data_IF_721139483240
#
_entry.id   IF_721139483240
#
_cell.length_a   1.000
_cell.length_b   1.000
_cell.length_c   1.000
_cell.angle_alpha   90.00
_cell.angle_beta   90.00
_cell.angle_gamma   90.00
#
_symmetry.space_group_name_H-M   'P 1'
#
loop_
_entity.id
_entity.type
_entity.pdbx_description
1 polymer ?
#
# COMPACT_ATOMS: atom_id res chain seq x y z
N UNK A 1 12.64 2.63 -1.13
CA UNK A 1 12.61 3.81 -1.09
C UNK A 1 12.83 4.69 -2.75
N UNK A 2 13.04 3.85 -3.58
CA UNK A 2 13.14 4.92 -4.53
C UNK A 2 12.48 5.80 -5.15
N UNK A 3 10.74 5.27 -5.87
CA UNK A 3 10.12 6.47 -5.81
C UNK A 3 9.73 7.50 -4.32
N UNK A 4 10.41 7.29 -2.93
CA UNK A 4 10.17 8.42 -2.24
C UNK A 4 11.26 9.58 -3.23
N UNK A 5 12.55 8.92 -3.39
CA UNK A 5 13.63 9.59 -3.96
C UNK A 5 13.70 10.29 -4.87
N UNK A 6 12.91 9.83 -5.94
CA UNK A 6 12.73 10.05 -7.21
C UNK A 6 11.82 11.79 -6.82
N UNK A 7 10.66 11.46 -5.87
CA UNK A 7 9.73 12.52 -5.34
C UNK A 7 11.07 14.07 -5.19
N UNK A 8 11.75 13.33 -4.05
CA UNK A 8 12.51 14.38 -3.36
C UNK A 8 13.55 15.23 -3.90
N UNK A 9 13.98 14.11 -5.01
CA UNK A 9 15.10 14.89 -6.06
C UNK A 9 14.20 15.59 -6.88
N UNK A 10 13.17 15.34 -7.12
CA UNK A 10 12.41 16.62 -7.85
C UNK A 10 11.57 17.65 -7.11
N UNK A 11 12.20 17.97 -5.91
CA UNK A 11 11.97 18.99 -4.72
C UNK A 11 10.26 18.77 -4.18
N UNK A 12 9.87 17.71 -4.35
CA UNK A 12 8.33 17.25 -3.84
C UNK A 12 8.58 16.50 -2.45
N UNK A 13 8.31 17.38 -1.55
CA UNK A 13 8.04 16.84 -0.27
C UNK A 13 6.61 15.75 -0.37
N UNK A 14 7.02 14.50 -0.59
CA UNK A 14 6.11 13.22 -0.02
C UNK A 14 5.82 13.13 1.33
N UNK A 15 4.45 12.88 1.44
CA UNK A 15 3.56 12.32 2.38
C UNK A 15 2.98 11.49 2.24
N UNK A 16 3.49 10.06 2.72
CA UNK A 16 2.85 8.97 2.85
C UNK A 16 2.02 8.56 3.37
N UNK A 17 0.97 7.78 3.16
CA UNK A 17 -0.61 7.74 3.89
C UNK A 17 -0.64 5.72 3.46
N UNK A 18 -0.83 5.04 4.84
CA UNK A 18 -0.94 3.96 4.49
C UNK A 18 -2.78 3.70 5.56
N UNK A 19 -2.94 2.32 4.66
CA UNK A 19 -4.11 1.81 5.08
C UNK A 19 -4.50 1.97 6.19
N UNK A 20 -5.47 1.96 7.26
CA UNK A 20 -5.94 1.16 8.59
C UNK A 20 -6.31 0.42 8.61
N UNK A 21 -7.65 0.30 10.15
CA UNK A 21 -8.37 -0.83 10.47
C UNK A 21 -9.29 -0.98 8.96
N UNK A 22 -9.74 -2.24 8.93
CA UNK A 22 -10.99 -3.04 7.88
C UNK A 22 -12.02 -2.41 8.25
N UNK A 23 -12.92 -1.90 7.00
CA UNK A 23 -14.27 -1.34 7.13
C UNK A 23 -15.26 -2.16 7.51
N UNK A 24 -15.87 -2.83 8.20
CA UNK A 24 -17.06 -3.65 8.11
C UNK A 24 -17.76 -3.65 6.67
N UNK A 25 -17.79 -2.66 5.68
CA UNK A 25 -18.68 -2.26 4.80
C UNK A 25 -17.61 -3.16 3.47
N UNK A 26 -16.56 -3.37 4.05
CA UNK A 26 -15.51 -3.87 2.59
C UNK A 26 -14.95 -5.75 3.46
N UNK A 27 -15.81 -6.09 4.68
CA UNK A 27 -15.59 -7.39 5.08
C UNK A 27 -15.88 -8.30 3.89
N UNK A 28 -16.62 -8.48 3.28
CA UNK A 28 -17.22 -9.46 2.71
C UNK A 28 -16.33 -9.60 1.33
N UNK A 29 -15.89 -8.42 0.55
CA UNK A 29 -14.54 -8.20 -0.40
C UNK A 29 -13.23 -8.67 0.03
N UNK A 30 -12.93 -8.42 1.40
CA UNK A 30 -11.76 -8.67 2.26
C UNK A 30 -11.74 -10.40 2.25
N UNK A 31 -12.82 -10.68 2.55
CA UNK A 31 -12.68 -12.12 2.93
C UNK A 31 -12.64 -12.88 1.40
N UNK A 32 -12.80 -12.28 0.81
CA UNK A 32 -12.96 -13.38 -1.11
C UNK A 32 -11.42 -12.90 -1.15
N UNK A 33 -10.91 -11.82 -0.91
CA UNK A 33 -9.78 -11.57 -1.09
C UNK A 33 -8.84 -12.17 -0.32
N UNK A 34 -9.13 -12.64 0.86
CA UNK A 34 -7.90 -13.72 1.64
C UNK A 34 -8.28 -15.26 1.29
N UNK A 35 -9.22 -15.66 0.82
CA UNK A 35 -9.66 -16.64 0.21
C UNK A 35 -8.73 -16.85 -1.10
N UNK A 36 -9.17 -15.83 -1.67
CA UNK A 36 -8.14 -16.05 -3.11
C UNK A 36 -6.67 -16.32 -2.99
N UNK A 37 -6.16 -15.60 -2.01
CA UNK A 37 -4.65 -15.64 -1.38
C UNK A 37 -4.25 -17.27 -1.06
N UNK A 38 -4.98 -17.47 -0.08
CA UNK A 38 -5.28 -18.80 0.80
C UNK A 38 -4.56 -19.79 -0.31
N UNK A 39 -5.84 -19.92 -1.79
CA UNK A 39 -6.09 -20.94 -2.98
C UNK A 39 -4.93 -20.44 -3.54
N UNK A 40 -4.76 -19.30 -4.09
CA UNK A 40 -3.37 -19.39 -4.36
C UNK A 40 -1.93 -19.79 -3.73
N UNK A 41 -1.99 -19.91 -2.91
CA UNK A 41 -0.70 -20.12 -1.67
C UNK A 41 -0.46 -22.07 -2.18
N UNK A 42 -1.71 -22.41 -1.64
CA UNK A 42 -1.68 -23.93 -1.59
C UNK A 42 -1.39 -24.12 -3.23
N UNK A 43 -2.28 -23.63 -4.27
CA UNK A 43 -2.15 -24.25 -5.78
C UNK A 43 -0.53 -23.84 -5.86
N UNK A 44 0.48 -22.91 -5.07
CA UNK A 44 1.83 -22.56 -5.27
C UNK A 44 2.31 -23.73 -4.65
N UNK A 45 2.25 -23.95 -3.69
CA UNK A 45 2.62 -24.96 -2.74
C UNK A 45 2.36 -26.44 -3.64
N UNK A 46 1.59 -26.66 -3.98
CA UNK A 46 1.27 -28.14 -4.62
C UNK A 46 2.34 -27.91 -5.98
N UNK A 47 2.59 -26.50 -6.80
CA UNK A 47 3.00 -26.63 -7.87
C UNK A 47 4.88 -26.69 -7.64
N UNK A 48 5.29 -26.41 -6.58
CA UNK A 48 6.43 -26.39 -5.78
C UNK A 48 6.38 -27.75 -5.40
N UNK A 49 5.89 -28.63 -4.82
CA UNK A 49 6.11 -29.46 -4.42
C UNK A 49 6.13 -30.80 -5.93
N UNK A 50 5.88 -30.42 -6.73
CA UNK A 50 5.43 -31.52 -7.75
C UNK A 50 6.79 -31.28 -8.76
N UNK A 51 7.07 -30.25 -8.71
CA UNK A 51 8.59 -29.98 -9.44
C UNK A 51 9.57 -30.45 -8.91
N UNK A 52 9.79 -31.08 -8.07
CA UNK A 52 10.66 -31.66 -6.81
C UNK A 52 11.31 -32.77 -7.87
N UNK A 53 10.33 -33.60 -8.46
CA UNK A 53 10.30 -35.18 -9.31
C UNK A 53 10.80 -34.97 -10.78
N UNK A 54 10.57 -33.39 -11.60
CA UNK A 54 10.65 -33.15 -12.53
C UNK A 54 12.02 -32.54 -12.96
N UNK A 55 12.49 -32.79 -14.23
CA UNK A 55 13.69 -31.88 -14.79
C UNK A 55 13.36 -31.61 -15.74
N UNK A 56 14.61 -30.72 -16.19
CA UNK A 56 14.21 -29.74 -17.88
C UNK A 56 13.27 -28.64 -17.84
N UNK A 57 12.95 -28.82 -18.85
CA UNK A 57 11.85 -27.67 -19.29
C UNK A 57 10.54 -27.85 -18.22
N UNK A 58 9.97 -29.23 -17.82
CA UNK A 58 8.80 -29.51 -17.26
C UNK A 58 8.89 -28.77 -15.63
N UNK A 59 10.36 -29.07 -15.26
CA UNK A 59 10.62 -28.39 -14.11
C UNK A 59 10.39 -26.73 -14.17
N UNK A 60 11.07 -26.27 -14.98
CA UNK A 60 10.60 -24.46 -15.29
C UNK A 60 9.43 -24.32 -15.51
N UNK A 61 8.35 -25.06 -16.01
CA UNK A 61 7.27 -24.11 -16.39
C UNK A 61 6.29 -24.40 -15.13
N UNK A 62 6.49 -25.47 -14.62
CA UNK A 62 6.28 -26.03 -12.85
C UNK A 62 6.08 -24.74 -12.31
N UNK A 63 8.04 -24.38 -11.87
CA UNK A 63 8.31 -22.80 -11.22
C UNK A 63 7.74 -22.19 -11.61
N UNK A 64 7.40 -21.65 -12.88
CA UNK A 64 7.10 -20.01 -13.14
C UNK A 64 5.51 -20.15 -12.66
N UNK A 65 4.96 -21.58 -12.74
CA UNK A 65 3.67 -21.74 -12.39
C UNK A 65 3.27 -21.30 -10.99
N UNK A 66 4.66 -21.75 -9.90
CA UNK A 66 4.33 -21.81 -8.44
C UNK A 66 4.90 -20.55 -8.21
N UNK A 67 5.69 -19.60 -9.11
CA UNK A 67 5.98 -17.90 -8.69
C UNK A 67 5.31 -16.95 -8.89
N UNK A 68 4.37 -16.86 -10.28
CA UNK A 68 2.92 -16.38 -10.35
C UNK A 68 1.73 -16.76 -9.16
N UNK A 69 1.51 -17.74 -8.79
CA UNK A 69 0.50 -17.94 -7.93
C UNK A 69 1.14 -17.87 -6.41
N UNK A 70 2.32 -17.75 -5.93
CA UNK A 70 2.71 -16.94 -4.95
C UNK A 70 2.87 -15.76 -4.90
N UNK A 71 3.13 -14.78 -6.52
CA UNK A 71 3.21 -12.91 -6.01
C UNK A 71 1.43 -12.95 -5.95
N UNK A 72 0.37 -13.82 -6.27
CA UNK A 72 -1.10 -13.75 -6.08
C UNK A 72 -1.31 -13.89 -4.53
N UNK A 73 -0.21 -14.63 -3.94
CA UNK A 73 -0.86 -15.20 -2.67
C UNK A 73 -0.09 -13.94 -1.18
N UNK A 74 0.42 -12.64 -2.23
CA UNK A 74 0.89 -12.21 -0.55
C UNK A 74 0.08 -11.14 0.00
N UNK A 75 0.81 -11.61 1.52
CA UNK A 75 -0.03 -10.55 2.62
C UNK A 75 0.86 -9.82 3.16
N UNK A 76 0.53 -8.56 3.48
CA UNK A 76 1.31 -7.81 3.91
C UNK A 76 0.98 -7.78 5.12
N UNK A 77 2.04 -7.86 5.97
CA UNK A 77 1.84 -8.63 7.18
C UNK A 77 2.34 -7.33 8.25
N UNK A 78 2.51 -7.00 9.89
CA UNK A 78 2.94 -6.34 10.82
C UNK A 78 4.27 -5.78 10.31
N UNK A 79 5.16 -6.88 10.48
CA UNK A 79 6.50 -6.83 9.85
C UNK A 79 7.29 -6.14 8.89
N UNK A 80 6.27 -6.39 7.34
CA UNK A 80 6.49 -5.33 6.63
C UNK A 80 6.52 -4.26 6.48
N UNK A 81 4.84 -3.67 7.24
CA UNK A 81 4.60 -2.42 7.20
C UNK A 81 5.70 -1.33 8.66
N UNK A 82 6.46 -2.50 9.78
CA UNK A 82 7.08 -1.87 10.85
C UNK A 82 8.41 -1.57 10.00
N UNK A 83 9.10 -2.39 9.29
CA UNK A 83 10.19 -2.65 8.25
C UNK A 83 10.27 -1.19 7.18
N UNK A 84 8.89 -0.70 6.55
CA UNK A 84 8.45 0.19 5.69
C UNK A 84 8.47 1.39 6.82
N UNK A 85 7.71 1.59 7.91
CA UNK A 85 7.95 2.50 8.38
C UNK A 85 9.48 3.28 9.37
N UNK A 86 10.32 2.15 9.79
CA UNK A 86 11.15 2.28 10.23
C UNK A 86 12.75 2.88 9.28
N UNK A 87 12.26 2.13 7.65
CA UNK A 87 12.55 3.25 6.53
C UNK A 87 12.59 4.38 6.43
N UNK A 88 11.31 4.63 6.52
CA UNK A 88 10.71 6.50 6.09
C UNK A 88 11.16 7.22 7.34
N UNK A 89 11.15 6.75 8.99
CA UNK A 89 11.50 7.47 9.35
C UNK A 89 13.16 7.06 9.40
N UNK A 90 13.79 6.73 9.19
CA UNK A 90 15.41 6.94 8.71
C UNK A 90 15.70 7.91 7.55
N UNK A 91 14.86 8.01 6.84
CA UNK A 91 14.77 8.61 5.60
C UNK A 91 14.65 9.89 5.80
N UNK A 92 14.14 10.12 7.15
CA UNK A 92 13.22 11.89 7.51
C UNK A 92 11.92 12.17 6.24
N UNK A 93 10.94 10.96 5.91
CA UNK A 93 10.44 11.47 5.09
C UNK A 93 8.81 10.90 6.13
N UNK A 94 8.33 11.82 5.67
CA UNK A 94 6.74 12.30 6.30
C UNK A 94 5.89 10.99 6.05
N UNK A 95 5.02 10.52 6.84
CA UNK A 95 4.19 9.71 6.95
C UNK A 95 2.90 9.34 8.15
N UNK A 96 1.73 9.00 7.05
CA UNK A 96 0.60 9.02 8.38
C UNK A 96 0.08 7.70 8.42
N UNK A 97 -0.01 6.95 9.36
CA UNK A 97 -0.88 6.17 9.50
C UNK A 97 -2.43 6.02 9.97
N UNK A 98 -2.83 5.45 9.31
CA UNK A 98 -4.61 5.22 9.79
C UNK A 98 -4.79 4.33 11.16
N UNK A 99 -4.25 4.75 12.51
CA UNK A 99 -4.39 3.92 13.88
C UNK A 99 -5.45 5.11 15.15
N UNK A 100 -6.11 4.10 15.39
CA UNK A 100 -7.14 4.48 16.11
C UNK A 100 -6.30 4.57 17.99
N UNK A 101 -5.86 5.59 18.72
CA UNK A 101 -4.85 5.76 19.80
C UNK A 101 -5.48 4.67 21.16
N UNK A 102 -4.75 3.05 20.98
CA UNK A 102 -5.00 2.26 22.16
C UNK A 102 -3.72 2.89 22.75
N UNK A 103 -4.51 3.79 24.12
CA UNK A 103 -3.33 4.34 24.82
C UNK A 103 -2.18 3.08 25.47
N UNK A 104 -0.96 3.37 24.91
CA UNK A 104 0.13 3.32 26.00
C UNK A 104 1.31 4.34 25.55
N UNK A 105 1.24 5.30 26.64
CA UNK A 105 2.56 6.03 26.84
C UNK A 105 3.68 5.59 26.73
N UNK A 106 4.35 6.20 25.52
CA UNK A 106 5.84 6.05 25.37
C UNK A 106 6.00 6.37 24.10
N UNK A 107 5.73 7.39 23.32
CA UNK A 107 6.36 7.89 22.24
C UNK A 107 5.77 9.29 21.87
N UNK A 108 6.77 10.26 22.43
CA UNK A 108 6.87 11.75 22.06
C UNK A 108 7.17 11.27 20.32
N UNK A 109 6.09 11.86 19.55
CA UNK A 109 7.04 12.04 18.56
C UNK A 109 5.73 13.00 17.76
N UNK A 110 6.13 14.26 18.00
CA UNK A 110 6.10 15.34 16.76
C UNK A 110 4.50 15.90 16.66
N UNK A 111 4.38 16.82 17.35
CA UNK A 111 2.93 17.78 17.48
C UNK A 111 2.69 18.27 16.10
N UNK A 112 2.07 17.37 15.10
CA UNK A 112 1.56 17.29 13.89
C UNK A 112 0.16 16.81 13.57
N UNK A 113 -0.78 16.95 14.49
CA UNK A 113 -2.18 16.81 13.96
C UNK A 113 -2.35 15.22 13.58
N UNK A 114 -2.86 14.34 14.62
CA UNK A 114 -2.89 12.88 14.37
C UNK A 114 -4.44 12.94 13.24
N UNK A 115 -4.37 13.11 12.34
CA UNK A 115 -5.00 12.95 10.96
C UNK A 115 -5.04 11.31 10.54
N UNK A 116 -5.97 10.84 11.45
CA UNK A 116 -5.95 9.57 10.98
C UNK A 116 -7.15 9.23 10.55
N UNK A 117 -6.83 8.38 9.64
CA UNK A 117 -8.14 8.15 8.53
C UNK A 117 -8.44 7.25 9.05
N UNK A 118 -10.09 6.74 9.87
CA UNK A 118 -10.27 5.19 10.77
C UNK A 118 -10.14 3.93 9.85
N UNK A 119 -10.09 4.07 9.09
CA UNK A 119 -9.82 3.20 7.62
C UNK A 119 -9.59 3.28 6.77
N UNK A 120 -9.62 3.62 5.62
CA UNK A 120 -9.15 3.94 3.99
C UNK A 120 -8.07 5.42 3.91
N UNK A 121 -6.86 4.56 3.24
CA UNK A 121 -6.11 5.78 2.75
C UNK A 121 -6.66 6.89 1.94
N UNK A 122 -7.43 6.40 0.73
CA UNK A 122 -7.95 7.49 -0.05
C UNK A 122 -9.07 8.41 0.62
N UNK A 123 -9.66 8.37 1.72
CA UNK A 123 -10.00 9.28 2.69
C UNK A 123 -9.02 10.28 3.67
N UNK A 124 -7.89 9.56 3.51
CA UNK A 124 -7.09 10.50 4.43
C UNK A 124 -6.47 11.15 3.03
N UNK A 125 -6.02 10.77 2.11
CA UNK A 125 -5.25 11.74 1.03
C UNK A 125 -6.70 12.51 0.97
N UNK A 126 -7.69 12.62 0.43
CA UNK A 126 -8.60 13.72 -0.17
C UNK A 126 -8.51 14.37 0.98
N UNK A 127 -9.06 14.02 2.37
CA UNK A 127 -8.59 15.51 3.56
C UNK A 127 -7.66 15.83 3.83
N UNK A 128 -5.96 15.15 3.60
CA UNK A 128 -5.03 15.87 3.61
C UNK A 128 -4.60 17.28 2.50
N UNK A 129 -5.65 16.85 1.35
CA UNK A 129 -5.60 17.99 0.38
C UNK A 129 -7.10 19.18 0.48
N UNK A 130 -7.84 18.76 1.24
CA UNK A 130 -9.18 19.39 1.49
C UNK A 130 -8.85 20.52 2.74
N UNK A 131 -7.07 19.91 3.69
CA UNK A 131 -6.89 21.38 4.77
C UNK A 131 -5.88 21.74 4.26
N UNK A 132 -5.18 22.38 2.91
CA UNK A 132 -4.40 21.99 1.92
C UNK A 132 -2.95 22.20 2.61
N UNK A 133 -3.17 21.03 3.13
CA UNK A 133 -1.66 19.93 3.57
C UNK A 133 -1.17 18.97 2.50
N UNK A 134 -2.05 19.24 1.50
CA UNK A 134 -1.32 18.12 0.39
C UNK A 134 -1.78 19.17 -1.24
N UNK A 135 -1.14 19.49 -2.04
CA UNK A 135 -1.22 19.78 -3.51
C UNK A 135 -1.73 18.79 -4.39
N UNK A 136 -1.62 17.44 -4.36
CA UNK A 136 -1.90 16.45 -5.19
C UNK A 136 -1.86 15.24 -4.88
N UNK A 137 -2.25 14.34 -5.84
CA UNK A 137 -2.14 12.94 -4.95
C UNK A 137 -1.69 11.85 -5.95
N UNK A 138 -1.75 11.02 -5.52
CA UNK A 138 -0.51 9.97 -6.55
C UNK A 138 -0.97 8.52 -5.54
N UNK A 139 -1.82 8.11 -6.97
CA UNK A 139 -2.53 6.99 -6.38
C UNK A 139 -2.62 5.55 -7.45
N UNK A 140 -2.74 4.49 -7.44
CA UNK A 140 -2.97 3.61 -8.45
C UNK A 140 -4.91 3.13 -8.15
N UNK A 141 -4.98 3.80 -7.45
CA UNK A 141 -6.82 3.16 -7.29
C UNK A 141 -7.52 4.37 -7.55
N UNK A 142 -8.69 4.15 -8.61
CA UNK A 142 -9.81 5.29 -9.46
C UNK A 142 -10.42 5.42 -8.41
N UNK A 143 -10.86 5.06 -7.18
CA UNK A 143 -11.74 5.04 -6.06
C UNK A 143 -11.87 6.56 -5.72
N UNK A 144 -10.28 6.98 -5.84
CA UNK A 144 -10.18 8.44 -5.33
C UNK A 144 -11.06 9.23 -5.72
N UNK A 145 -11.38 9.03 -6.75
CA UNK A 145 -12.48 10.01 -7.71
C UNK A 145 -13.83 10.13 -6.93
N UNK A 146 -13.68 9.04 -6.48
CA UNK A 146 -15.39 9.37 -5.85
C UNK A 146 -15.01 9.72 -4.36
N UNK A 147 -14.43 9.52 -4.04
CA UNK A 147 -13.54 10.41 -2.18
C UNK A 147 -13.79 11.64 -2.72
N UNK A 148 -13.05 12.57 -3.73
CA UNK A 148 -12.72 14.11 -3.80
C UNK A 148 -13.93 14.66 -5.03
N UNK A 149 -14.75 13.71 -5.28
CA UNK A 149 -16.23 14.14 -5.63
C UNK A 149 -16.77 14.69 -4.19
N UNK A 150 -17.44 13.26 -3.36
CA UNK A 150 -18.19 13.28 -2.31
C UNK A 150 -17.41 14.68 -1.28
N UNK A 151 -16.05 14.71 -1.37
CA UNK A 151 -15.78 15.63 -0.47
C UNK A 151 -15.92 17.09 -0.93
N UNK A 152 -16.19 17.32 -1.88
CA UNK A 152 -16.01 18.77 -2.55
C UNK A 152 -13.93 19.70 -2.95
N UNK A 153 -13.29 18.15 -3.34
CA UNK A 153 -11.97 18.26 -3.77
C UNK A 153 -11.69 18.36 -4.76
N UNK A 154 -11.04 19.73 -5.41
CA UNK A 154 -10.34 19.68 -6.86
C UNK A 154 -9.30 19.88 -6.37
N UNK A 155 -8.28 18.55 -6.66
CA UNK A 155 -7.16 18.80 -6.95
C UNK A 155 -6.21 17.97 -7.80
N UNK A 156 -5.14 17.70 -8.63
CA UNK A 156 -3.97 17.02 -9.45
C UNK A 156 -4.13 15.52 -8.81
N UNK A 157 -4.73 14.70 -9.85
CA UNK A 157 -4.46 13.33 -9.03
C UNK A 157 -3.49 12.50 -10.48
N UNK A 158 -2.69 12.01 -9.71
CA UNK A 158 -1.56 11.75 -10.63
C UNK A 158 -1.39 9.82 -10.42
N UNK A 159 -2.22 8.88 -11.31
CA UNK A 159 -2.21 7.62 -11.14
C UNK A 159 -0.69 6.98 -12.08
N UNK A 160 -0.71 5.76 -11.54
CA UNK A 160 0.46 5.27 -11.84
C UNK A 160 1.74 5.82 -11.86
N UNK A 161 2.36 5.83 -11.18
CA UNK A 161 3.61 6.80 -11.00
C UNK A 161 4.21 5.47 -11.18
N UNK A 162 5.38 5.80 -12.53
CA UNK A 162 6.81 4.98 -13.06
C UNK A 162 8.12 4.98 -12.38
N UNK A 163 8.46 4.31 -11.56
CA UNK A 163 9.47 4.26 -11.40
C UNK A 163 10.94 3.81 -12.07
N UNK A 164 12.37 4.10 -13.02
CA UNK A 164 12.37 5.71 -12.84
C UNK A 164 11.85 7.06 -13.03
N UNK A 165 11.22 6.29 -14.25
CA UNK A 165 11.06 7.51 -15.50
C UNK A 165 10.36 8.62 -14.83
N UNK A 166 9.22 8.64 -13.43
CA UNK A 166 8.53 9.59 -13.13
C UNK A 166 7.04 9.83 -14.12
N UNK A 167 6.78 9.12 -14.97
CA UNK A 167 5.71 9.03 -15.62
C UNK A 167 4.51 8.55 -15.16
N UNK A 168 3.75 9.18 -15.43
CA UNK A 168 2.37 9.54 -14.96
C UNK A 168 1.46 8.81 -15.70
N UNK A 169 0.40 7.46 -15.88
CA UNK A 169 -0.18 7.06 -16.90
C UNK A 169 -1.86 6.60 -16.54
#
# INVERSE_FOLDING_TARGET
MRRVELLKNAGIHPILVFDGKKVPLKANTHDKRQSLKDSNRDLAMKSLHDAQHLHGDERKEKMMKAHNMFQRSIKVTSEIIYAVHAALRKANVEFVVAYVPVLHHACLWIDFLALSSPFEADAQLVYLCKVHKASAIITEDSDILVYCITANVAVPILLKLESPSGMCK
#
